data_IF_552467553290
#
_entry.id   IF_552467553290
#
_cell.length_a   1.000
_cell.length_b   1.000
_cell.length_c   1.000
_cell.angle_alpha   90.00
_cell.angle_beta   90.00
_cell.angle_gamma   90.00
#
_symmetry.space_group_name_H-M   'P 1'
#
loop_
_entity.id
_entity.type
_entity.pdbx_description
1 polymer ?
#
# COMPACT_ATOMS: atom_id res chain seq x y z
N UNK A 1 13.55 -31.91 -0.04
CA UNK A 1 12.72 -30.80 -0.56
C UNK A 1 12.57 -30.25 1.04
N UNK A 2 13.39 -29.23 1.30
CA UNK A 2 14.00 -28.49 1.91
C UNK A 2 14.89 -27.65 2.00
N UNK A 3 14.06 -26.57 1.09
CA UNK A 3 14.97 -25.19 1.07
C UNK A 3 13.56 -24.24 0.66
N UNK A 4 13.48 -22.95 1.97
CA UNK A 4 12.59 -22.01 1.82
C UNK A 4 12.03 -21.58 3.37
N UNK A 5 12.66 -21.80 4.05
CA UNK A 5 11.58 -21.42 5.63
C UNK A 5 12.68 -20.55 6.87
N UNK A 6 14.49 -20.14 6.59
CA UNK A 6 15.18 -19.22 7.71
C UNK A 6 14.43 -17.96 7.26
N UNK A 7 13.98 -17.30 6.52
CA UNK A 7 13.06 -15.77 5.92
C UNK A 7 11.86 -15.48 6.32
N UNK A 8 11.31 -16.74 6.07
CA UNK A 8 9.75 -16.55 6.84
C UNK A 8 9.57 -16.41 8.23
N UNK A 9 10.43 -17.50 8.84
CA UNK A 9 10.42 -16.98 10.45
C UNK A 9 11.64 -16.10 11.07
N UNK A 10 12.09 -15.43 10.18
CA UNK A 10 12.64 -14.05 10.61
C UNK A 10 11.72 -12.58 10.28
N UNK A 11 10.93 -12.75 9.13
CA UNK A 11 9.75 -11.97 9.14
C UNK A 11 8.85 -12.16 9.90
N UNK A 12 7.96 -13.33 10.54
CA UNK A 12 7.38 -13.69 11.51
C UNK A 12 7.59 -13.30 12.98
N UNK A 13 8.91 -13.32 13.59
CA UNK A 13 9.72 -12.97 14.59
C UNK A 13 9.87 -11.48 14.32
N UNK A 14 10.45 -10.78 13.83
CA UNK A 14 10.13 -9.39 13.54
C UNK A 14 9.15 -8.83 13.83
N UNK A 15 7.76 -9.06 12.88
CA UNK A 15 6.36 -8.54 13.31
C UNK A 15 6.31 -8.70 14.85
N UNK A 16 6.70 -10.15 14.99
CA UNK A 16 6.00 -10.65 16.68
C UNK A 16 6.62 -9.58 17.88
N UNK A 17 8.04 -8.88 17.27
CA UNK A 17 8.62 -8.09 18.72
C UNK A 17 8.02 -6.86 18.01
N UNK A 18 7.57 -6.81 16.86
CA UNK A 18 7.02 -5.25 16.65
C UNK A 18 5.66 -4.89 17.19
N UNK A 19 4.76 -6.23 17.50
CA UNK A 19 3.88 -5.88 18.12
C UNK A 19 3.87 -5.57 19.41
N UNK A 20 5.20 -6.58 19.89
CA UNK A 20 5.50 -7.10 21.36
C UNK A 20 5.87 -5.32 21.72
N UNK A 21 6.60 -4.56 21.07
CA UNK A 21 7.33 -3.20 21.52
C UNK A 21 5.87 -2.35 21.32
N UNK A 22 5.17 -2.16 20.87
CA UNK A 22 3.97 -1.72 20.57
C UNK A 22 3.15 -1.68 21.56
N UNK A 23 3.04 -3.03 22.24
CA UNK A 23 2.13 -3.37 23.55
C UNK A 23 3.00 -2.73 24.65
N UNK A 24 4.53 -3.08 24.70
CA UNK A 24 5.31 -2.38 25.84
C UNK A 24 5.25 -0.94 25.82
N UNK A 25 5.33 -0.36 24.48
CA UNK A 25 5.22 1.06 24.54
C UNK A 25 3.55 1.52 24.85
N UNK A 26 2.70 0.65 24.40
CA UNK A 26 1.13 1.53 25.00
C UNK A 26 0.98 1.32 26.74
N UNK A 27 1.76 0.46 27.54
CA UNK A 27 1.96 -0.43 28.93
C UNK A 27 2.58 0.86 29.58
N UNK A 28 3.93 1.04 28.98
CA UNK A 28 4.82 2.47 29.76
C UNK A 28 4.91 3.43 29.26
N UNK A 29 4.39 3.85 27.93
CA UNK A 29 4.91 5.43 27.43
C UNK A 29 2.92 5.84 27.42
N UNK A 30 3.02 7.13 27.00
CA UNK A 30 1.87 7.62 27.11
C UNK A 30 1.35 7.28 25.50
N UNK A 31 0.13 6.66 25.28
CA UNK A 31 -0.65 6.40 24.78
C UNK A 31 -0.47 7.40 23.31
N UNK A 32 -0.15 9.07 23.76
CA UNK A 32 0.01 9.73 22.67
C UNK A 32 1.53 9.34 21.25
N UNK A 33 2.59 8.89 22.16
CA UNK A 33 3.75 8.59 21.97
C UNK A 33 3.64 7.18 21.10
N UNK A 34 3.01 6.67 21.45
CA UNK A 34 2.76 4.89 20.69
C UNK A 34 1.89 5.62 19.71
N UNK A 35 0.93 5.97 19.39
CA UNK A 35 0.28 6.48 18.40
C UNK A 35 1.15 7.06 17.28
N UNK A 36 1.86 8.10 17.78
CA UNK A 36 2.35 9.13 16.56
C UNK A 36 3.88 8.19 16.21
N UNK A 37 4.45 7.04 16.90
CA UNK A 37 5.60 5.90 16.81
C UNK A 37 4.81 4.65 15.60
N UNK A 38 3.34 4.50 15.61
CA UNK A 38 3.03 3.72 15.03
C UNK A 38 3.04 3.76 13.51
N UNK A 39 3.07 4.58 12.35
CA UNK A 39 3.17 4.64 11.01
C UNK A 39 4.50 4.11 11.16
N UNK A 40 5.49 4.34 12.07
CA UNK A 40 7.00 4.81 11.17
C UNK A 40 7.57 3.24 11.67
N UNK A 41 6.94 2.78 12.58
CA UNK A 41 6.89 1.50 12.91
C UNK A 41 6.39 0.28 12.06
N UNK A 42 4.90 0.72 11.40
CA UNK A 42 4.63 0.03 10.22
C UNK A 42 5.44 -0.08 8.75
N UNK A 43 6.19 1.46 8.39
CA UNK A 43 6.93 1.37 7.29
C UNK A 43 8.29 0.46 7.78
N UNK A 44 8.86 0.58 8.65
CA UNK A 44 9.89 -0.14 9.06
C UNK A 44 9.76 -1.67 8.86
N UNK A 45 8.39 -2.08 9.57
CA UNK A 45 7.80 -3.57 9.80
C UNK A 45 7.88 -3.77 8.38
N UNK A 46 7.27 -2.84 7.14
CA UNK A 46 6.91 -3.84 5.78
C UNK A 46 8.09 -3.80 5.08
N UNK A 47 9.19 -2.60 5.03
CA UNK A 47 10.40 -2.60 4.78
C UNK A 47 11.41 -3.94 5.28
N UNK A 48 11.47 -4.06 6.57
CA UNK A 48 12.14 -5.45 6.72
C UNK A 48 11.25 -6.58 6.25
N UNK A 49 10.37 -6.56 5.92
CA UNK A 49 9.90 -7.81 5.49
C UNK A 49 9.96 -7.59 4.14
N UNK A 50 10.22 -7.19 3.36
CA UNK A 50 10.66 -6.82 1.69
C UNK A 50 11.77 -7.31 1.65
N UNK A 51 12.90 -6.46 2.32
CA UNK A 51 14.18 -6.33 2.79
C UNK A 51 14.61 -7.82 2.83
N UNK A 52 13.85 -8.37 3.81
CA UNK A 52 14.27 -9.97 4.84
C UNK A 52 14.04 -10.94 3.54
N UNK A 53 12.88 -11.13 2.09
CA UNK A 53 13.30 -12.05 1.27
C UNK A 53 14.39 -12.23 0.48
N UNK A 54 15.05 -10.67 -0.23
CA UNK A 54 15.66 -10.70 -1.35
C UNK A 54 17.66 -10.05 -1.29
N UNK A 55 17.37 -9.52 0.08
CA UNK A 55 17.96 -8.26 0.63
C UNK A 55 18.44 -7.07 -0.33
N UNK A 56 17.16 -7.12 -0.96
CA UNK A 56 17.13 -6.06 -2.21
C UNK A 56 15.53 -5.83 -2.44
N UNK A 57 15.74 -4.29 -2.39
CA UNK A 57 14.05 -3.70 -2.16
C UNK A 57 13.88 -3.28 -3.45
N UNK A 58 13.14 -3.91 -4.17
CA UNK A 58 12.34 -3.67 -5.07
C UNK A 58 11.50 -2.84 -5.08
N UNK A 59 11.09 -1.32 -6.40
CA UNK A 59 10.26 -0.10 -6.27
C UNK A 59 9.27 -0.53 -5.99
N UNK A 60 8.70 -1.74 -6.65
CA UNK A 60 6.95 -2.56 -6.08
C UNK A 60 7.13 -2.94 -4.39
N UNK A 61 7.78 -3.11 -3.41
CA UNK A 61 8.11 -2.79 -1.93
C UNK A 61 8.22 -1.95 -1.04
N UNK A 62 8.69 -0.78 -2.12
CA UNK A 62 9.11 0.67 -1.59
C UNK A 62 7.35 0.86 -1.75
N UNK A 63 6.90 0.55 -2.94
CA UNK A 63 5.42 0.99 -2.66
C UNK A 63 4.53 0.68 -1.50
N UNK A 64 4.88 -0.54 -1.61
CA UNK A 64 3.36 -1.51 -0.69
C UNK A 64 3.90 -0.98 0.96
N UNK A 65 5.38 -0.35 0.99
CA UNK A 65 5.62 0.26 2.57
C UNK A 65 5.18 1.49 2.82
N UNK A 66 5.17 2.61 1.68
CA UNK A 66 4.63 3.74 1.57
C UNK A 66 2.98 3.36 1.68
N UNK A 67 2.63 2.71 1.18
CA UNK A 67 0.50 2.42 1.15
C UNK A 67 0.71 2.18 2.72
N UNK A 68 1.31 1.01 2.90
CA UNK A 68 0.83 0.27 4.32
C UNK A 68 1.43 1.78 5.63
N UNK A 69 1.98 2.48 5.31
CA UNK A 69 2.43 3.88 6.40
C UNK A 69 1.04 4.80 6.15
N UNK A 70 0.49 4.86 4.74
CA UNK A 70 -0.42 6.22 4.94
C UNK A 70 -1.64 5.24 5.30
N UNK A 71 -2.10 3.88 5.08
CA UNK A 71 -2.84 3.42 5.78
C UNK A 71 -2.96 3.16 7.26
N UNK A 72 -1.33 3.00 7.86
CA UNK A 72 -1.46 3.09 9.58
C UNK A 72 -1.98 4.85 9.64
N UNK A 73 -0.86 6.07 9.44
CA UNK A 73 -1.43 7.31 9.54
C UNK A 73 -2.98 7.24 9.25
N UNK A 74 -3.63 7.26 8.85
CA UNK A 74 -5.27 7.13 8.33
C UNK A 74 -6.06 6.86 9.56
N UNK A 75 -5.53 5.14 9.52
CA UNK A 75 -5.88 4.62 11.69
C UNK A 75 -5.84 5.49 12.77
N UNK A 76 -4.21 6.05 12.64
CA UNK A 76 -4.29 6.63 13.80
C UNK A 76 -4.74 8.20 13.75
N UNK A 77 -5.39 8.51 12.78
CA UNK A 77 -5.88 10.03 12.50
C UNK A 77 -7.69 9.79 12.59
N UNK A 78 -8.37 8.61 12.54
CA UNK A 78 -9.21 8.21 12.61
C UNK A 78 -9.50 7.80 13.74
N UNK A 79 -8.96 7.36 14.62
CA UNK A 79 -9.34 6.04 15.86
C UNK A 79 -7.93 7.07 17.16
N UNK A 80 -7.92 8.20 16.84
CA UNK A 80 -6.33 8.52 17.71
C UNK A 80 -6.83 9.96 17.99
N UNK A 81 -8.30 10.44 17.55
CA UNK A 81 -9.05 11.59 17.63
C UNK A 81 -9.06 11.92 18.70
N UNK A 82 -9.44 10.81 19.97
CA UNK A 82 -10.17 11.47 21.15
C UNK A 82 -8.14 11.11 22.24
N UNK A 83 -7.18 11.06 21.34
CA UNK A 83 -5.92 10.94 22.25
C UNK A 83 -4.93 11.56 21.95
N UNK A 84 -5.13 12.39 20.93
CA UNK A 84 -4.03 13.11 20.23
C UNK A 84 -5.06 14.03 19.76
N UNK A 85 -4.70 15.52 20.15
CA UNK A 85 -5.38 17.04 18.83
C UNK A 85 -4.43 17.43 17.82
N UNK A 86 -5.42 16.88 16.74
CA UNK A 86 -4.69 17.06 15.65
C UNK A 86 -5.59 18.30 15.06
N UNK A 87 -4.72 19.67 14.27
CA UNK A 87 -5.07 20.51 13.92
C UNK A 87 -6.00 20.34 12.62
N UNK A 88 -6.89 21.20 12.15
CA UNK A 88 -8.37 20.33 11.46
C UNK A 88 -7.37 20.95 10.36
N UNK A 89 -6.35 21.66 9.79
CA UNK A 89 -5.58 22.00 8.81
C UNK A 89 -5.23 20.60 8.26
N UNK A 90 -4.04 19.88 9.52
CA UNK A 90 -3.66 19.28 8.93
C UNK A 90 -4.21 17.68 8.70
N UNK A 91 -5.25 17.68 9.07
CA UNK A 91 -6.02 16.58 8.74
C UNK A 91 -6.58 16.63 7.52
N UNK A 92 -6.98 17.68 7.56
CA UNK A 92 -7.94 18.06 5.93
C UNK A 92 -6.50 17.88 4.84
N UNK A 93 -5.38 18.50 4.88
CA UNK A 93 -4.17 18.08 4.09
C UNK A 93 -4.51 17.15 3.96
N UNK A 94 -3.82 16.03 4.97
CA UNK A 94 -3.64 14.77 4.81
C UNK A 94 -4.76 14.01 3.94
N UNK A 95 -6.01 14.03 4.63
CA UNK A 95 -7.27 13.22 4.03
C UNK A 95 -7.34 14.09 2.20
N UNK A 96 -6.71 15.26 1.52
CA UNK A 96 -6.82 15.76 0.62
C UNK A 96 -5.83 14.99 -0.57
N UNK A 97 -4.52 14.90 0.63
CA UNK A 97 -3.57 14.28 -0.19
C UNK A 97 -3.53 12.58 -0.43
N UNK A 98 -4.19 12.11 0.49
CA UNK A 98 -4.45 10.86 0.20
C UNK A 98 -5.65 10.48 -1.21
N UNK A 99 -6.67 11.14 -0.90
CA UNK A 99 -7.71 11.75 -1.61
C UNK A 99 -7.33 12.03 -2.68
N UNK A 100 -5.86 12.64 -3.06
CA UNK A 100 -5.09 12.88 -4.59
C UNK A 100 -4.50 11.42 -4.75
N UNK A 101 -4.06 10.70 -3.97
CA UNK A 101 -3.63 9.20 -4.99
C UNK A 101 -4.39 8.24 -5.11
N UNK A 102 -4.94 8.12 -4.07
CA UNK A 102 -6.54 7.69 -4.31
C UNK A 102 -6.78 7.38 -6.00
N UNK A 103 -6.93 9.05 -6.28
CA UNK A 103 -8.12 9.10 -7.49
C UNK A 103 -6.90 9.08 -8.53
N UNK A 104 -5.77 9.47 -7.98
CA UNK A 104 -4.84 9.09 -9.43
C UNK A 104 -4.74 7.52 -9.65
N UNK A 105 -4.52 6.85 -8.79
CA UNK A 105 -4.60 5.20 -8.87
C UNK A 105 -5.84 4.45 -9.59
N UNK A 106 -7.00 4.80 -9.10
CA UNK A 106 -8.36 4.58 -9.72
C UNK A 106 -8.08 5.49 -11.19
N UNK A 107 -8.26 6.48 -11.36
CA UNK A 107 -8.26 7.00 -12.74
C UNK A 107 -7.49 7.11 -13.59
N UNK A 108 -6.01 6.24 -13.06
CA UNK A 108 -5.22 5.36 -14.54
C UNK A 108 -5.38 3.93 -14.86
N UNK A 109 -5.58 3.31 -13.75
CA UNK A 109 -6.46 2.00 -13.76
C UNK A 109 -7.94 1.69 -14.66
N UNK A 110 -8.78 2.81 -14.71
CA UNK A 110 -9.76 3.20 -15.24
C UNK A 110 -9.46 3.06 -16.73
N UNK A 111 -8.36 4.18 -16.97
CA UNK A 111 -8.29 4.20 -18.62
C UNK A 111 -7.10 3.34 -19.00
N UNK A 112 -6.51 2.49 -18.67
CA UNK A 112 -5.90 1.26 -19.10
C UNK A 112 -6.88 0.18 -19.38
N UNK A 113 -8.04 0.01 -18.69
CA UNK A 113 -9.36 -1.00 -19.21
C UNK A 113 -9.95 -0.66 -20.31
N UNK A 114 -9.97 0.81 -20.52
CA UNK A 114 -10.78 1.03 -21.58
C UNK A 114 -10.11 1.34 -23.11
N UNK A 115 -9.27 1.82 -22.99
CA UNK A 115 -7.91 1.71 -24.43
C UNK A 115 -7.78 -0.04 -24.29
N UNK A 116 -7.40 -0.58 -23.28
CA UNK A 116 -7.51 -2.10 -23.82
C UNK A 116 -8.71 -2.49 -24.54
N UNK A 117 -9.98 -2.08 -23.95
CA UNK A 117 -10.93 -2.53 -24.97
C UNK A 117 -11.25 -1.97 -26.18
N UNK A 118 -11.10 -1.02 -26.26
CA UNK A 118 -11.20 -0.11 -27.59
C UNK A 118 -10.17 -0.45 -28.31
N UNK A 119 -8.99 -0.77 -28.08
CA UNK A 119 -7.64 -1.75 -29.55
C UNK A 119 -8.57 -2.95 -29.68
N UNK A 120 -9.54 -3.97 -28.61
CA UNK A 120 -9.84 -4.81 -29.05
C UNK A 120 -10.94 -4.99 -29.73
N UNK A 121 -11.75 -4.14 -30.02
CA UNK A 121 -12.89 -3.65 -31.12
C UNK A 121 -12.45 -3.13 -32.41
N UNK A 122 -11.71 -2.48 -32.39
CA UNK A 122 -10.93 -2.07 -33.50
C UNK A 122 -9.95 -3.04 -34.49
N UNK A 123 -9.47 -3.61 -33.16
CA UNK A 123 -9.30 -5.32 -34.24
C UNK A 123 -10.12 -5.92 -34.72
N UNK A 124 -10.95 -6.22 -33.78
CA UNK A 124 -12.40 -7.40 -34.14
C UNK A 124 -12.93 -6.43 -35.75
N UNK A 125 -13.48 -5.12 -35.35
CA UNK A 125 -13.48 -4.72 -37.08
C UNK A 125 -12.72 -4.96 -37.86
N UNK A 126 -11.48 -4.36 -37.67
CA UNK A 126 -10.30 -4.48 -39.22
C UNK A 126 -10.42 -5.92 -39.63
N UNK A 127 -10.16 -7.40 -38.74
CA UNK A 127 -10.66 -8.66 -39.13
C UNK A 127 -12.12 -8.81 -39.96
N UNK A 128 -12.96 -8.11 -39.31
CA UNK A 128 -13.95 -8.03 -40.22
C UNK A 128 -14.54 -7.44 -41.46
N UNK A 129 -13.72 -6.60 -41.75
CA UNK A 129 -13.36 -6.36 -43.19
C UNK A 129 -12.47 -6.57 -44.41
N UNK A 130 -11.60 -7.22 -43.66
CA UNK A 130 -10.33 -7.91 -44.61
C UNK A 130 -11.60 -9.29 -44.70
N UNK A 131 -12.25 -9.77 -44.31
CA UNK A 131 -12.74 -11.29 -44.62
C UNK A 131 -13.71 -10.68 -45.60
N UNK A 132 -14.25 -9.58 -45.61
CA UNK A 132 -15.28 -9.18 -46.91
C UNK A 132 -14.91 -9.33 -47.91
N UNK A 133 -14.02 -8.92 -48.46
CA UNK A 133 -13.52 -8.74 -49.32
C UNK A 133 -12.73 -9.66 -50.23
N UNK A 134 -12.61 -10.78 -49.27
CA UNK A 134 -12.26 -12.37 -49.91
C UNK A 134 -13.61 -13.05 -50.67
N UNK A 135 -14.90 -12.40 -50.25
CA UNK A 135 -15.88 -13.35 -50.63
C UNK A 135 -16.97 -12.73 -52.16
N UNK A 136 -16.70 -11.63 -52.28
CA UNK A 136 -16.85 -10.69 -53.63
C UNK A 136 -16.03 -11.22 -54.85
#
# INVERSE_FOLDING_TARGET
>A
MEENFPYARAALLFSLIAVAVLIFAGLYFDVRITLISLPLLVFLAVIFIGWSGNRCLNKGEMRRAIAATLVATFIVLVLGSDYITIPSELRNYFLGVLSTIIGFYFGYRGRETEEERMERIIRGLGANLQGNENEG
#
